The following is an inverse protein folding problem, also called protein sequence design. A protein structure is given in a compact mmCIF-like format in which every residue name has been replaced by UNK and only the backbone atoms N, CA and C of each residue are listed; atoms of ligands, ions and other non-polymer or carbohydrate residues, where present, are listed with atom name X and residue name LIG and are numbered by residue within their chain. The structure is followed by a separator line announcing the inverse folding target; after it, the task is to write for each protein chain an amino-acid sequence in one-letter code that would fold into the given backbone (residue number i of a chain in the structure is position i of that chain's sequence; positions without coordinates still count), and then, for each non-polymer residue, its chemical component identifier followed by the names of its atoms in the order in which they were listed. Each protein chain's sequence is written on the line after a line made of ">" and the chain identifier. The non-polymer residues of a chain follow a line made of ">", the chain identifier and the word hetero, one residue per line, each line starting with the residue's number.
data_IF_310405837005
#
_entry.id   IF_310405837005
#
_cell.length_a   1.000
_cell.length_b   1.000
_cell.length_c   1.000
_cell.angle_alpha   90.00
_cell.angle_beta   90.00
_cell.angle_gamma   90.00
#
_symmetry.space_group_name_H-M   'P 1'
#
loop_
_entity.id
_entity.type
_entity.pdbx_description
1 polymer ?
#
# COMPACT_ATOMS: atom_id res chain seq x y z
N UNK A 1 -4.97 13.35 1.16
CA UNK A 1 -3.76 12.31 0.76
C UNK A 1 -4.20 11.25 1.24
N UNK A 2 -4.55 9.82 0.59
CA UNK A 2 -5.66 9.32 0.96
C UNK A 2 -5.05 7.76 0.83
N UNK A 3 -3.66 7.75 0.37
CA UNK A 3 -3.26 6.56 -0.32
C UNK A 3 -1.89 6.53 0.60
N UNK A 4 -1.34 5.36 0.96
CA UNK A 4 0.08 4.93 1.78
C UNK A 4 0.79 4.27 0.56
N UNK A 5 1.88 4.42 0.97
CA UNK A 5 3.25 3.93 -0.38
C UNK A 5 3.31 4.48 -1.66
N UNK A 6 4.11 5.00 -2.17
CA UNK A 6 4.61 5.48 -3.41
C UNK A 6 4.54 4.43 -4.18
N UNK A 7 4.56 3.07 -3.90
CA UNK A 7 4.98 1.89 -5.17
C UNK A 7 3.52 1.70 -5.51
N UNK A 8 2.35 2.00 -4.85
CA UNK A 8 0.95 1.85 -4.88
C UNK A 8 0.39 2.47 -6.41
N UNK A 9 0.65 4.22 -6.67
CA UNK A 9 0.95 4.95 -7.69
C UNK A 9 1.75 4.23 -8.93
N UNK A 10 2.61 3.59 -8.44
CA UNK A 10 3.29 3.09 -9.81
C UNK A 10 2.53 1.92 -10.47
N UNK A 11 1.62 1.05 -9.78
CA UNK A 11 1.10 0.11 -10.30
C UNK A 11 0.00 -0.02 -11.05
N UNK A 12 -0.42 1.01 -10.36
CA UNK A 12 -1.94 2.06 -11.24
C UNK A 12 -1.46 2.26 -12.25
N UNK A 13 -0.33 3.45 -12.20
CA UNK A 13 -0.11 4.12 -13.82
C UNK A 13 0.25 2.87 -14.48
N UNK A 14 1.14 1.86 -14.40
CA UNK A 14 1.25 0.95 -15.38
C UNK A 14 -0.05 0.01 -15.82
N UNK A 15 -0.43 -0.32 -14.72
CA UNK A 15 -2.17 -0.99 -14.93
C UNK A 15 -2.57 -0.07 -15.78
N UNK A 16 -3.02 1.44 -15.90
CA UNK A 16 -3.52 2.10 -16.53
C UNK A 16 -3.07 2.16 -17.63
N UNK A 17 -2.13 2.49 -18.07
CA UNK A 17 -1.01 2.22 -19.60
C UNK A 17 -0.81 1.21 -19.99
N UNK A 18 -1.08 0.18 -19.69
CA UNK A 18 -1.47 -1.34 -19.99
C UNK A 18 -2.72 -1.56 -20.96
N UNK A 19 -3.53 -0.83 -20.61
CA UNK A 19 -5.05 -1.12 -20.79
C UNK A 19 -5.74 0.11 -21.71
N UNK A 20 -4.59 1.01 -22.23
CA UNK A 20 -4.79 1.88 -23.04
C UNK A 20 -5.14 3.29 -22.62
N UNK A 21 -5.44 3.52 -21.08
CA UNK A 21 -5.75 4.83 -20.40
C UNK A 21 -4.66 5.71 -20.84
N UNK A 22 -5.57 6.61 -21.45
CA UNK A 22 -4.72 8.15 -21.25
C UNK A 22 -3.73 8.80 -20.30
N UNK A 23 -2.57 9.18 -20.69
CA UNK A 23 -1.24 10.06 -19.66
C UNK A 23 -2.85 10.74 -18.55
N UNK A 24 -2.94 11.73 -19.09
CA UNK A 24 -3.60 12.68 -18.35
C UNK A 24 -4.76 11.96 -17.68
N UNK A 25 -5.67 11.45 -18.45
CA UNK A 25 -7.06 10.33 -17.67
C UNK A 25 -6.28 9.77 -16.67
N UNK A 26 -5.16 9.05 -16.30
CA UNK A 26 -4.26 8.23 -15.70
C UNK A 26 -3.77 9.18 -14.66
N UNK A 27 -3.37 10.36 -14.85
CA UNK A 27 -3.09 11.76 -13.67
C UNK A 27 -3.66 12.23 -13.06
N UNK A 28 -5.46 12.98 -13.66
CA UNK A 28 -6.61 12.76 -13.23
C UNK A 28 -6.88 12.04 -12.13
N UNK A 29 -7.27 10.60 -12.35
CA UNK A 29 -7.88 9.30 -11.95
C UNK A 29 -6.82 9.20 -10.69
N UNK A 30 -5.53 9.22 -10.55
CA UNK A 30 -4.56 8.76 -9.83
C UNK A 30 -5.19 9.40 -8.13
N UNK A 31 -5.35 10.49 -8.07
CA UNK A 31 -5.68 10.97 -6.72
C UNK A 31 -6.80 10.66 -6.14
N UNK A 32 -8.04 9.64 -6.91
CA UNK A 32 -9.22 9.52 -7.04
C UNK A 32 -8.73 7.89 -6.57
N UNK A 33 -8.19 7.29 -6.77
CA UNK A 33 -7.21 5.62 -6.58
C UNK A 33 -7.58 5.38 -5.32
N UNK A 34 -8.60 4.38 -4.66
CA UNK A 34 -8.82 3.35 -3.81
C UNK A 34 -7.38 2.63 -3.60
N UNK A 35 -7.40 2.48 -2.83
CA UNK A 35 -6.34 1.41 -2.61
C UNK A 35 -6.75 -0.22 -2.66
N UNK A 36 -6.98 -1.01 -3.25
CA UNK A 36 -7.14 -2.49 -3.38
C UNK A 36 -7.04 -3.02 -1.82
N UNK A 37 -8.12 -3.61 -0.91
CA UNK A 37 -8.26 -4.03 0.01
C UNK A 37 -7.41 -4.72 0.50
N UNK A 38 -6.39 -4.73 1.76
CA UNK A 38 -5.07 -5.24 2.18
C UNK A 38 -4.27 -4.80 1.80
N UNK A 39 -4.19 -3.78 1.00
CA UNK A 39 -2.80 -2.79 0.63
C UNK A 39 -2.61 -1.95 1.40
N UNK A 40 -1.85 -1.78 2.27
CA UNK A 40 -1.44 -0.27 3.54
C UNK A 40 -3.29 0.32 3.97
N UNK A 41 -3.69 -0.57 4.41
CA UNK A 41 -4.61 -0.33 4.80
C UNK A 41 -4.80 0.04 6.27
N UNK A 42 -5.26 1.38 6.85
CA UNK A 42 -5.34 1.65 8.15
C UNK A 42 -6.96 1.05 8.40
N UNK A 43 -6.96 0.43 9.31
CA UNK A 43 -7.84 -0.54 9.87
C UNK A 43 -8.38 0.11 11.61
N UNK A 44 -7.83 0.27 12.05
CA UNK A 44 -8.42 1.29 13.04
C UNK A 44 -6.97 1.87 13.67
N UNK A 45 -7.25 3.55 14.54
CA UNK A 45 -6.52 3.81 15.08
C UNK A 45 -6.70 3.97 16.75
N UNK A 46 -5.87 3.74 17.76
CA UNK A 46 -6.38 3.26 18.76
C UNK A 46 -5.90 4.28 19.74
N UNK A 47 -6.81 4.07 20.98
CA UNK A 47 -6.81 5.27 22.23
C UNK A 47 -5.13 5.12 22.75
N UNK A 48 -4.42 4.57 22.56
CA UNK A 48 -3.11 4.47 22.49
C UNK A 48 -1.35 5.19 21.84
N UNK A 49 -2.26 5.80 21.00
CA UNK A 49 -2.03 6.21 19.33
C UNK A 49 -1.50 5.54 18.60
N UNK A 50 -1.69 4.01 18.21
CA UNK A 50 -1.10 2.67 17.75
C UNK A 50 -2.06 3.06 16.29
N UNK A 51 -1.33 2.81 15.15
CA UNK A 51 -2.12 2.65 14.24
C UNK A 51 -1.95 1.73 13.45
N UNK A 52 -2.71 0.61 13.32
CA UNK A 52 -3.48 -0.76 12.64
C UNK A 52 -3.24 -0.66 11.26
N UNK A 53 -2.50 -1.43 10.35
CA UNK A 53 -2.64 -1.73 9.12
C UNK A 53 -2.48 -2.94 8.82
N UNK A 54 -3.68 -2.69 7.96
CA UNK A 54 -3.50 -4.88 7.21
C UNK A 54 -2.58 -4.39 5.79
N UNK A 55 -2.07 -5.37 5.82
CA UNK A 55 -1.36 -5.35 4.56
C UNK A 55 -0.98 -6.69 4.14
N UNK A 56 -1.72 -7.59 4.47
CA UNK A 56 -1.54 -8.52 4.15
C UNK A 56 -1.59 -9.67 3.08
N UNK A 57 -1.50 -8.59 2.13
CA UNK A 57 -1.16 -8.73 0.66
C UNK A 57 0.26 -8.42 0.52
N UNK A 58 1.02 -8.47 1.28
CA UNK A 58 2.40 -8.12 1.18
C UNK A 58 2.77 -9.64 1.82
N UNK A 59 3.01 -10.53 0.78
CA UNK A 59 3.35 -12.05 0.79
C UNK A 59 4.48 -12.46 0.55
N UNK A 60 5.48 -11.54 0.06
CA UNK A 60 6.73 -11.29 -0.41
C UNK A 60 7.39 -10.49 0.33
N UNK A 61 9.28 -10.52 0.39
CA UNK A 61 9.70 -9.65 1.28
C UNK A 61 9.70 -8.13 0.43
N UNK A 62 10.25 -8.13 -0.77
CA UNK A 62 10.07 -6.85 -1.49
C UNK A 62 8.66 -6.15 -0.79
N UNK A 63 7.47 -6.88 -1.25
CA UNK A 63 6.40 -6.23 -0.75
C UNK A 63 5.87 -5.77 0.19
N UNK A 64 6.91 -5.93 1.61
CA UNK A 64 6.67 -5.83 2.74
C UNK A 64 7.42 -4.94 3.46
N UNK A 65 8.59 -4.86 2.53
CA UNK A 65 10.11 -4.05 2.45
C UNK A 65 9.36 -2.36 1.98
N UNK A 66 8.94 -2.47 0.90
CA UNK A 66 8.06 -1.21 0.21
C UNK A 66 7.04 -0.65 1.13
N UNK A 67 5.89 -1.08 1.89
CA UNK A 67 5.27 -1.39 2.62
C UNK A 67 5.92 -0.92 4.01
N UNK A 68 7.03 -0.96 4.75
CA UNK A 68 7.66 -0.81 5.88
C UNK A 68 8.17 0.98 5.14
N UNK A 69 8.93 1.28 4.24
CA UNK A 69 9.63 2.74 4.13
C UNK A 69 8.10 3.71 3.54
N UNK A 70 7.23 3.05 3.31
CA UNK A 70 6.16 3.99 3.38
C UNK A 70 5.58 4.15 4.96
N UNK A 71 5.80 3.50 5.50
CA UNK A 71 5.53 3.95 7.08
C UNK A 71 6.56 4.99 7.48
N UNK A 72 7.87 4.97 7.31
CA UNK A 72 8.85 6.22 7.77
C UNK A 72 8.08 7.11 8.24
N UNK A 73 8.61 7.75 9.46
CA UNK A 73 8.49 8.96 9.82
C UNK A 73 6.93 8.58 11.13
N UNK A 74 6.49 7.67 11.33
CA UNK A 74 5.32 7.12 12.30
C UNK A 74 5.82 6.47 13.34
N UNK A 75 5.12 7.01 14.68
CA UNK A 75 5.83 6.38 15.84
C UNK A 75 5.58 5.57 16.34
N UNK A 76 4.46 5.04 15.95
CA UNK A 76 3.85 3.53 16.32
C UNK A 76 2.76 2.99 15.45
N UNK A 77 2.65 1.58 14.74
CA UNK A 77 2.47 1.39 13.99
C UNK A 77 2.47 -0.48 13.66
N UNK A 78 1.49 -0.85 13.93
CA UNK A 78 1.33 -2.78 13.58
C UNK A 78 1.05 -2.76 12.71
N UNK A 79 1.99 -3.83 11.92
CA UNK A 79 1.45 -4.10 10.48
C UNK A 79 1.08 -5.07 10.16
N UNK A 80 0.23 -6.00 9.91
CA UNK A 80 -0.17 -7.14 9.78
C UNK A 80 0.00 -7.60 8.13
N UNK A 81 1.42 -8.53 7.88
CA UNK A 81 1.76 -9.07 6.79
C UNK A 81 1.43 -10.73 6.57
N UNK A 82 1.64 -11.11 5.46
CA UNK A 82 1.15 -12.75 5.43
C UNK A 82 2.43 -13.07 4.41
N UNK A 83 3.54 -12.98 4.87
CA UNK A 83 5.01 -13.43 4.37
C UNK A 83 5.14 -14.99 4.58
N UNK A 84 4.93 -15.35 2.93
CA UNK A 84 5.66 -16.99 3.43
C UNK A 84 6.88 -17.36 2.84
N UNK A 85 7.01 -17.96 4.33
CA UNK A 85 8.36 -18.57 4.91
C UNK A 85 8.49 -19.72 3.54
N UNK A 86 9.34 -19.82 2.95
CA UNK A 86 9.71 -21.04 2.13
C UNK A 86 10.69 -22.12 2.40
N UNK A 87 9.79 -22.93 3.36
CA UNK A 87 10.43 -24.51 3.83
C UNK A 87 11.68 -24.59 2.95
N UNK A 88 12.87 -24.78 3.29
CA UNK A 88 13.86 -25.05 2.53
C UNK A 88 13.88 -26.53 2.28
#
# INVERSE_FOLDING_TARGET
>A
MKVMGTHNYYHAAVVGLGIGVDVEAIGSTIEKLRLPLHRMQIVCNDNHGITWVNDSKATNFDATYAGLMGLKGRKSCYVHCAIRQRSQ
#
